data_IF_361360500513
#
_entry.id   IF_361360500513
#
_cell.length_a   1.000
_cell.length_b   1.000
_cell.length_c   1.000
_cell.angle_alpha   90.00
_cell.angle_beta   90.00
_cell.angle_gamma   90.00
#
_symmetry.space_group_name_H-M   'P 1'
#
loop_
_entity.id
_entity.type
_entity.pdbx_description
1 polymer ?
#
# COMPACT_ATOMS: atom_id res chain seq x y z
N UNK A 1 19.47 0.08 -4.63
CA UNK A 1 19.01 -1.05 -4.14
C UNK A 1 18.21 -1.86 -4.18
N UNK A 2 17.53 -1.26 -4.64
CA UNK A 2 16.00 -2.08 -5.08
C UNK A 2 15.75 -2.43 -6.73
N UNK A 3 16.41 -2.00 -7.94
CA UNK A 3 16.33 -2.25 -8.90
C UNK A 3 17.04 -3.96 -8.85
N UNK A 4 18.47 -4.07 -8.31
CA UNK A 4 19.05 -5.32 -8.23
C UNK A 4 18.15 -6.57 -7.72
N UNK A 5 16.89 -5.96 -6.85
CA UNK A 5 15.89 -6.93 -5.97
C UNK A 5 15.33 -7.30 -7.29
N UNK A 6 14.61 -6.09 -8.20
CA UNK A 6 13.39 -6.65 -8.98
C UNK A 6 14.57 -7.98 -10.33
N UNK A 7 15.68 -7.56 -10.56
CA UNK A 7 16.37 -8.23 -11.49
C UNK A 7 16.70 -9.42 -11.09
N UNK A 8 16.86 -9.89 -10.15
CA UNK A 8 17.21 -10.98 -9.17
C UNK A 8 15.75 -11.78 -8.95
N UNK A 9 14.66 -11.24 -8.61
CA UNK A 9 13.61 -12.19 -8.59
C UNK A 9 13.24 -12.63 -9.58
N UNK A 10 13.44 -11.85 -10.92
CA UNK A 10 12.76 -11.89 -12.27
C UNK A 10 13.68 -12.99 -12.67
N UNK A 11 14.80 -12.96 -12.56
CA UNK A 11 16.17 -13.99 -12.87
C UNK A 11 15.59 -15.05 -11.96
N UNK A 12 15.45 -15.34 -11.02
CA UNK A 12 14.98 -16.58 -10.06
C UNK A 12 13.47 -16.93 -10.34
N UNK A 13 12.77 -16.59 -11.24
CA UNK A 13 11.87 -16.64 -11.23
C UNK A 13 11.56 -17.28 -12.97
N UNK A 14 12.12 -16.68 -14.08
CA UNK A 14 13.21 -17.31 -14.71
C UNK A 14 13.41 -19.07 -15.01
N UNK A 15 14.20 -18.97 -13.83
CA UNK A 15 14.76 -20.40 -13.55
C UNK A 15 14.03 -21.28 -13.33
N UNK A 16 12.98 -20.40 -12.16
CA UNK A 16 11.91 -21.63 -11.77
C UNK A 16 10.83 -22.02 -12.85
N UNK A 17 10.56 -21.21 -14.47
CA UNK A 17 9.77 -21.69 -14.97
C UNK A 17 10.47 -22.36 -16.10
N UNK A 18 11.77 -22.70 -15.70
CA UNK A 18 12.26 -23.99 -16.59
C UNK A 18 12.93 -25.28 -15.90
N UNK A 19 12.58 -25.45 -14.68
CA UNK A 19 12.81 -26.71 -14.18
C UNK A 19 12.35 -27.95 -14.65
N UNK A 20 13.03 -29.05 -14.01
CA UNK A 20 12.79 -30.09 -14.97
C UNK A 20 11.08 -30.81 -15.54
N UNK A 21 10.86 -30.84 -16.29
CA UNK A 21 9.24 -31.36 -16.81
C UNK A 21 7.70 -30.71 -16.05
N UNK A 22 8.31 -29.03 -16.77
CA UNK A 22 7.02 -28.29 -15.93
C UNK A 22 6.10 -28.20 -16.76
N UNK A 23 5.04 -28.06 -16.38
CA UNK A 23 3.50 -28.59 -17.25
C UNK A 23 3.05 -26.96 -17.76
N UNK A 24 2.48 -27.15 -19.03
CA UNK A 24 2.28 -25.64 -19.40
C UNK A 24 1.48 -24.72 -18.80
N UNK A 25 0.30 -25.44 -17.97
CA UNK A 25 0.01 -24.16 -16.68
C UNK A 25 0.92 -23.96 -15.83
N UNK A 26 1.89 -24.75 -15.57
CA UNK A 26 2.79 -23.78 -14.42
C UNK A 26 3.82 -23.19 -14.98
N UNK A 27 4.17 -23.21 -16.50
CA UNK A 27 4.80 -22.07 -16.94
C UNK A 27 4.01 -20.86 -17.65
N UNK A 28 2.74 -21.32 -18.17
CA UNK A 28 2.15 -19.81 -18.31
C UNK A 28 1.90 -18.91 -17.00
N UNK A 29 1.30 -19.53 -15.32
CA UNK A 29 1.63 -18.90 -14.75
C UNK A 29 2.88 -18.00 -14.43
N UNK A 30 3.63 -18.66 -13.90
CA UNK A 30 5.32 -18.05 -13.93
C UNK A 30 5.24 -16.74 -14.96
N UNK A 31 5.09 -17.46 -16.30
CA UNK A 31 5.17 -16.25 -17.14
C UNK A 31 4.06 -14.80 -16.50
N UNK A 32 3.00 -15.09 -16.59
CA UNK A 32 1.90 -13.97 -16.15
C UNK A 32 2.91 -13.14 -14.92
N UNK A 33 3.15 -13.85 -14.13
CA UNK A 33 3.79 -13.45 -12.59
C UNK A 33 5.13 -12.46 -13.26
N UNK A 34 5.75 -12.93 -13.75
CA UNK A 34 7.46 -12.39 -14.62
C UNK A 34 6.57 -10.96 -14.91
N UNK A 35 5.92 -11.07 -15.95
CA UNK A 35 4.90 -9.73 -16.78
C UNK A 35 4.52 -8.92 -16.27
N UNK A 36 3.59 -9.05 -15.15
CA UNK A 36 3.06 -8.25 -13.86
C UNK A 36 4.26 -7.33 -12.90
N UNK A 37 5.40 -8.41 -12.73
CA UNK A 37 6.28 -8.07 -12.10
C UNK A 37 6.92 -6.95 -12.47
N UNK A 38 7.11 -7.16 -13.97
CA UNK A 38 7.71 -6.08 -15.04
C UNK A 38 6.93 -4.92 -15.15
N UNK A 39 6.11 -4.61 -14.90
CA UNK A 39 4.95 -3.72 -14.72
C UNK A 39 5.12 -2.70 -13.25
N UNK A 40 5.17 -3.75 -12.54
CA UNK A 40 4.90 -3.38 -10.94
C UNK A 40 6.65 -2.64 -11.09
N UNK A 41 7.81 -2.94 -11.43
CA UNK A 41 8.94 -2.32 -11.38
C UNK A 41 8.88 -0.68 -12.31
N UNK A 42 7.85 -0.51 -13.38
CA UNK A 42 8.11 0.44 -13.61
C UNK A 42 7.02 1.58 -12.93
N UNK A 43 6.51 0.70 -12.36
CA UNK A 43 5.09 1.58 -11.32
C UNK A 43 6.18 2.33 -10.42
N UNK A 44 6.78 1.15 -9.48
CA UNK A 44 7.46 1.35 -8.41
C UNK A 44 8.35 2.50 -9.13
N UNK A 45 9.40 2.68 -10.18
CA UNK A 45 10.08 3.52 -10.10
C UNK A 45 9.64 5.00 -10.50
N UNK A 46 8.44 5.10 -11.14
CA UNK A 46 7.62 6.22 -11.20
C UNK A 46 7.42 6.78 -9.74
N UNK A 47 6.60 5.61 -8.34
CA UNK A 47 6.50 6.40 -7.38
C UNK A 47 7.34 6.79 -6.74
N UNK A 48 8.87 6.09 -7.00
CA UNK A 48 10.27 6.49 -6.18
C UNK A 48 10.14 7.80 -6.44
N UNK A 49 10.48 8.59 -8.12
CA UNK A 49 10.93 9.74 -8.67
C UNK A 49 9.82 10.83 -8.14
N UNK A 50 8.56 10.51 -8.11
CA UNK A 50 7.63 11.26 -7.74
C UNK A 50 7.24 11.78 -5.95
N UNK A 51 7.69 10.65 -5.14
CA UNK A 51 7.48 10.44 -4.00
C UNK A 51 9.20 11.48 -3.08
N UNK A 52 10.35 11.08 -4.11
CA UNK A 52 11.78 12.04 -3.77
C UNK A 52 10.99 13.44 -4.55
N UNK A 53 10.65 13.84 -5.20
CA UNK A 53 10.26 15.44 -5.55
C UNK A 53 9.41 15.46 -5.00
N UNK A 54 7.97 15.33 -4.19
CA UNK A 54 7.43 15.61 -3.09
C UNK A 54 8.40 15.91 -1.73
N UNK A 55 8.86 15.11 -1.63
CA UNK A 55 10.00 15.29 -0.14
C UNK A 55 11.03 16.46 -0.52
N UNK A 56 11.29 16.78 -1.51
CA UNK A 56 12.39 17.70 -1.68
C UNK A 56 11.40 18.91 -1.74
N UNK A 57 10.56 19.46 -2.88
CA UNK A 57 10.22 20.34 -3.32
C UNK A 57 9.37 21.11 -2.00
N UNK A 58 9.06 20.39 -0.82
CA UNK A 58 7.85 20.87 -0.12
C UNK A 58 8.75 20.76 1.54
N UNK A 59 9.79 21.89 2.03
CA UNK A 59 10.08 22.09 3.24
C UNK A 59 8.34 22.32 4.03
N UNK A 60 7.49 22.81 3.62
CA UNK A 60 6.37 22.86 4.28
C UNK A 60 5.99 21.34 4.42
N UNK A 61 6.30 20.53 3.49
CA UNK A 61 5.93 18.91 3.39
C UNK A 61 6.42 17.65 4.89
N UNK A 62 7.53 18.79 5.10
CA UNK A 62 8.07 17.97 6.31
C UNK A 62 7.64 18.79 7.87
N UNK A 63 7.16 19.67 7.59
CA UNK A 63 7.24 20.46 8.85
C UNK A 63 5.12 20.75 8.76
N UNK A 64 4.84 20.20 7.86
CA UNK A 64 3.17 20.28 7.40
C UNK A 64 2.90 18.54 8.05
N UNK A 65 3.79 17.91 8.94
CA UNK A 65 3.16 16.94 9.79
C UNK A 65 2.49 17.92 11.14
N UNK A 66 1.43 18.42 10.83
CA UNK A 66 0.37 19.63 11.36
C UNK A 66 -0.01 17.84 11.88
N UNK A 67 -0.28 17.26 13.53
CA UNK A 67 -1.17 17.26 14.36
C UNK A 67 -2.07 17.24 14.58
N UNK A 68 -2.47 16.93 13.08
CA UNK A 68 -4.55 17.46 13.27
C UNK A 68 -5.22 16.35 14.51
N UNK A 69 -5.62 18.18 14.94
CA UNK A 69 -6.49 17.50 16.37
C UNK A 69 -7.44 16.97 16.37
N UNK A 70 -7.50 16.27 17.41
CA UNK A 70 -8.83 14.98 17.60
C UNK A 70 -10.03 15.30 16.83
N UNK A 71 -10.09 16.86 17.45
CA UNK A 71 -11.37 17.43 16.60
C UNK A 71 -11.51 17.64 15.70
N UNK A 72 -10.50 17.64 14.51
CA UNK A 72 -10.41 17.90 13.05
C UNK A 72 -10.41 16.99 12.25
N UNK A 73 -10.09 15.56 13.13
CA UNK A 73 -10.24 14.11 12.28
C UNK A 73 -11.31 14.07 12.87
N UNK A 74 -12.57 14.03 14.17
CA UNK A 74 -13.78 13.55 14.35
C UNK A 74 -14.82 14.28 13.20
N UNK A 75 -14.33 15.69 13.26
CA UNK A 75 -15.24 16.48 12.08
C UNK A 75 -15.37 15.84 10.57
N UNK A 76 -14.12 15.25 10.52
CA UNK A 76 -14.72 14.43 9.02
C UNK A 76 -15.01 13.34 9.41
N UNK A 77 -14.79 12.65 10.19
CA UNK A 77 -15.31 11.12 10.31
C UNK A 77 -16.81 11.59 10.96
N UNK A 78 -17.18 12.51 11.72
CA UNK A 78 -18.72 12.70 11.08
C UNK A 78 -19.18 12.79 10.06
N UNK A 79 -18.24 13.54 9.32
CA UNK A 79 -19.55 14.07 8.06
C UNK A 79 -19.27 13.06 7.24
N UNK A 80 -18.25 11.75 7.10
CA UNK A 80 -18.30 10.70 6.28
C UNK A 80 -19.46 9.65 6.98
N UNK A 81 -19.60 9.99 8.33
CA UNK A 81 -20.46 8.71 9.07
C UNK A 81 -21.77 8.89 8.40
N UNK A 82 -22.06 9.99 8.36
CA UNK A 82 -23.74 10.36 7.52
C UNK A 82 -24.28 9.45 6.54
N UNK A 83 -23.04 9.30 5.55
CA UNK A 83 -23.05 8.69 4.59
C UNK A 83 -22.41 7.31 4.29
N UNK A 84 -22.49 6.57 5.71
CA UNK A 84 -21.95 5.58 5.57
C UNK A 84 -22.33 5.20 6.77
N UNK A 85 -23.13 3.96 7.38
CA UNK A 85 -24.09 2.73 7.98
C UNK A 85 -22.55 2.13 9.19
N UNK A 86 -21.29 1.55 8.64
CA UNK A 86 -20.59 0.78 9.14
C UNK A 86 -19.79 1.37 9.72
N UNK A 87 -19.34 3.28 9.54
CA UNK A 87 -18.78 3.71 9.76
C UNK A 87 -19.10 4.74 11.05
N UNK A 88 -20.50 4.66 11.02
CA UNK A 88 -21.64 5.15 12.14
C UNK A 88 -21.71 4.16 13.10
N UNK A 89 -21.47 3.01 13.28
CA UNK A 89 -21.60 2.24 13.78
C UNK A 89 -20.45 2.01 14.83
N UNK A 90 -19.24 1.74 14.39
CA UNK A 90 -18.19 1.66 14.10
C UNK A 90 -17.72 3.09 15.28
N UNK A 91 -18.16 4.44 14.89
CA UNK A 91 -18.44 5.60 15.77
C UNK A 91 -19.09 6.05 17.09
N UNK A 92 -20.38 4.99 16.88
CA UNK A 92 -20.93 4.74 17.86
C UNK A 92 -20.60 4.47 19.04
N UNK A 93 -20.27 2.73 18.60
CA UNK A 93 -19.38 2.02 19.66
C UNK A 93 -18.43 2.57 20.76
N UNK A 94 -17.48 3.63 19.62
CA UNK A 94 -16.30 4.26 20.44
C UNK A 94 -17.09 5.01 21.39
N UNK A 95 -18.19 5.66 21.35
CA UNK A 95 -18.86 6.71 21.86
C UNK A 95 -18.65 8.36 21.47
N UNK A 96 -19.22 8.25 19.94
CA UNK A 96 -19.00 9.30 19.19
C UNK A 96 -17.90 9.44 18.77
N UNK A 97 -16.85 9.72 19.15
CA UNK A 97 -15.77 10.57 18.75
C UNK A 97 -14.44 8.91 19.02
N UNK A 98 -13.21 9.23 18.12
CA UNK A 98 -12.19 8.56 17.81
C UNK A 98 -11.25 9.35 19.20
N UNK A 99 -11.26 8.61 20.15
CA UNK A 99 -9.81 8.79 21.07
C UNK A 99 -8.82 8.77 20.88
N UNK A 100 -7.90 9.51 20.53
CA UNK A 100 -6.28 9.41 20.73
C UNK A 100 -5.90 8.95 21.90
N UNK A 101 -5.15 7.78 22.43
CA UNK A 101 -4.10 7.44 23.03
C UNK A 101 -2.76 8.24 22.72
N UNK A 102 -1.70 8.72 23.42
CA UNK A 102 -0.89 9.40 23.36
C UNK A 102 0.43 9.26 22.37
N UNK A 103 0.06 8.43 21.52
CA UNK A 103 0.98 7.64 20.42
C UNK A 103 0.97 8.22 18.77
N UNK A 104 -0.40 8.23 18.17
CA UNK A 104 -0.34 8.39 17.39
C UNK A 104 -0.35 9.70 16.16
N UNK A 105 1.09 9.98 15.96
CA UNK A 105 1.71 10.28 14.61
C UNK A 105 0.94 10.33 13.64
N UNK A 106 0.78 11.22 13.23
CA UNK A 106 -0.41 11.30 12.25
C UNK A 106 0.68 11.84 11.03
N UNK A 107 0.95 11.08 9.95
CA UNK A 107 1.34 12.00 8.78
C UNK A 107 0.06 12.08 7.56
N UNK A 108 -1.05 13.16 7.75
CA UNK A 108 -1.77 13.01 7.09
C UNK A 108 -1.19 14.56 6.32
N UNK A 109 -0.86 14.60 5.19
CA UNK A 109 -0.84 15.95 4.20
C UNK A 109 -2.75 16.30 4.04
N UNK A 110 -2.88 17.56 5.09
CA UNK A 110 -3.87 19.10 5.48
C UNK A 110 -4.12 19.05 3.95
N UNK A 111 -4.71 18.68 2.54
CA UNK A 111 -4.88 18.77 1.06
C UNK A 111 -5.21 20.29 1.21
N UNK A 112 -5.86 20.34 2.15
CA UNK A 112 -6.72 21.95 2.08
C UNK A 112 -5.75 23.26 2.36
N UNK A 113 -4.42 22.90 2.53
CA UNK A 113 -2.96 23.63 2.18
C UNK A 113 -1.82 23.74 1.37
N UNK A 114 -2.41 22.42 0.35
CA UNK A 114 -1.49 22.17 -0.43
C UNK A 114 -1.83 23.23 -1.76
N UNK A 115 -0.69 23.79 -2.67
CA UNK A 115 -1.36 23.96 -4.13
C UNK A 115 -1.93 23.41 -5.11
N UNK A 116 -2.26 23.73 -5.90
CA UNK A 116 -3.11 23.22 -6.35
C UNK A 116 -2.32 22.02 -8.00
N UNK A 117 -0.63 22.42 -7.79
CA UNK A 117 -0.09 21.51 -7.99
C UNK A 117 0.54 20.37 -7.66
N UNK A 118 1.08 20.51 -6.25
CA UNK A 118 0.84 19.73 -5.52
C UNK A 118 -0.47 18.68 -5.10
N UNK A 119 -1.68 19.00 -4.99
CA UNK A 119 -2.38 18.23 -4.97
C UNK A 119 -2.55 17.09 -6.43
N UNK A 120 -2.27 17.44 -7.42
CA UNK A 120 -2.08 16.14 -8.77
C UNK A 120 -1.32 15.23 -8.91
N UNK A 121 0.22 15.62 -8.03
CA UNK A 121 1.13 14.98 -8.06
C UNK A 121 0.79 13.88 -6.68
N UNK A 122 0.57 14.53 -5.81
CA UNK A 122 -0.46 13.64 -4.73
C UNK A 122 -1.28 12.81 -5.18
N UNK A 123 -2.34 13.50 -5.56
CA UNK A 123 -3.05 12.15 -6.50
C UNK A 123 -2.70 11.52 -7.09
N UNK A 124 -1.65 11.28 -7.98
CA UNK A 124 -0.66 10.83 -8.94
C UNK A 124 -0.17 9.53 -8.20
N UNK A 125 0.30 9.73 -7.19
CA UNK A 125 1.65 9.34 -6.41
C UNK A 125 0.38 8.07 -5.07
N UNK A 126 -0.77 8.34 -5.41
CA UNK A 126 -1.65 7.72 -4.75
C UNK A 126 -2.31 6.70 -5.53
N UNK A 127 -3.03 6.98 -6.17
CA UNK A 127 -2.91 6.23 -7.58
C UNK A 127 -1.95 4.75 -8.01
N UNK A 128 -0.79 5.88 -8.22
CA UNK A 128 0.11 4.52 -8.38
C UNK A 128 0.59 3.50 -7.45
N UNK A 129 0.66 4.26 -6.32
CA UNK A 129 0.66 3.33 -4.83
C UNK A 129 -0.21 2.01 -4.97
N UNK A 130 -1.36 2.72 -5.09
CA UNK A 130 -2.91 1.30 -4.91
C UNK A 130 -2.61 0.48 -6.35
N UNK A 131 -2.26 0.60 -7.33
CA UNK A 131 -1.62 -0.06 -8.50
C UNK A 131 -0.99 -1.08 -8.08
N UNK A 132 0.10 -0.42 -7.66
CA UNK A 132 1.21 -1.36 -7.29
C UNK A 132 0.90 -2.58 -6.42
N UNK A 133 0.18 -1.93 -5.16
CA UNK A 133 -0.14 -2.96 -3.81
C UNK A 133 -1.51 -4.13 -4.34
N UNK A 134 -2.16 -4.07 -5.28
CA UNK A 134 -3.74 -3.95 -6.57
C UNK A 134 -2.93 -5.57 -6.70
N UNK A 135 -1.48 -5.19 -8.00
CA UNK A 135 -0.55 -6.15 -8.82
C UNK A 135 0.09 -7.03 -7.77
N UNK A 136 0.50 -6.33 -6.44
CA UNK A 136 1.70 -7.40 -5.97
C UNK A 136 0.55 -8.38 -5.32
N UNK A 137 -0.32 -7.72 -5.15
CA UNK A 137 -2.02 -8.95 -4.39
C UNK A 137 -2.19 -10.02 -5.34
N UNK A 138 -2.38 -9.53 -6.45
CA UNK A 138 -2.77 -10.36 -7.95
C UNK A 138 -1.56 -11.45 -7.94
N UNK A 139 -0.13 -10.76 -8.00
CA UNK A 139 0.30 -11.82 -8.23
C UNK A 139 0.48 -12.73 -7.25
N UNK A 140 0.72 -12.72 -5.90
CA UNK A 140 0.39 -13.45 -4.81
C UNK A 140 -0.47 -14.73 -4.70
N UNK A 141 -1.38 -14.14 -4.98
CA UNK A 141 -2.98 -14.93 -5.58
C UNK A 141 -2.00 -16.01 -6.75
N UNK A 142 -1.56 -15.46 -7.68
CA UNK A 142 -1.22 -16.52 -8.64
C UNK A 142 -0.24 -17.30 -8.25
N UNK A 143 0.95 -16.47 -6.90
CA UNK A 143 2.21 -16.93 -6.57
C UNK A 143 1.57 -18.59 -5.94
N UNK A 144 0.49 -18.84 -5.00
CA UNK A 144 -0.32 -19.63 -3.86
C UNK A 144 -0.56 -20.51 -4.99
N UNK A 145 -1.09 -20.56 -6.33
CA UNK A 145 -1.11 -21.89 -7.11
C UNK A 145 -0.07 -22.67 -7.65
N UNK A 146 1.03 -21.90 -7.17
CA UNK A 146 2.38 -22.68 -7.40
C UNK A 146 2.81 -23.35 -6.10
N UNK A 147 3.66 -24.74 -6.05
CA UNK A 147 3.73 -25.66 -5.33
C UNK A 147 4.67 -25.18 -4.06
N UNK A 148 5.63 -24.68 -4.29
CA UNK A 148 6.76 -23.77 -3.43
C UNK A 148 6.14 -22.64 -2.91
N UNK A 149 4.92 -22.20 -3.75
CA UNK A 149 4.59 -20.98 -2.67
C UNK A 149 2.97 -21.00 -2.40
N UNK A 150 2.57 -22.19 -1.83
CA UNK A 150 1.49 -22.33 -1.47
C UNK A 150 1.13 -21.34 -0.24
N UNK A 151 1.52 -21.55 0.55
CA UNK A 151 1.48 -20.42 1.82
C UNK A 151 2.44 -19.49 1.97
N UNK A 152 2.21 -18.76 0.61
CA UNK A 152 3.12 -17.16 0.43
C UNK A 152 2.40 -15.86 0.84
N UNK A 153 2.57 -15.40 1.61
CA UNK A 153 1.94 -14.27 2.59
C UNK A 153 2.49 -13.27 3.01
N UNK A 154 3.06 -12.29 2.47
CA UNK A 154 4.00 -11.15 3.07
C UNK A 154 2.77 -10.40 3.37
N UNK A 155 3.35 -10.08 4.68
CA UNK A 155 2.65 -9.40 5.58
C UNK A 155 2.24 -7.91 4.83
N UNK A 156 3.71 -7.25 4.48
CA UNK A 156 3.18 -5.70 4.06
C UNK A 156 1.91 -5.83 2.46
N UNK A 157 2.29 -6.32 1.93
CA UNK A 157 1.03 -6.61 0.97
C UNK A 157 -0.57 -6.74 1.30
N UNK A 158 -0.35 -8.09 2.33
CA UNK A 158 -1.66 -8.56 3.01
C UNK A 158 -2.42 -7.27 4.00
N UNK A 159 -1.16 -6.30 4.76
CA UNK A 159 -1.84 -5.42 5.16
C UNK A 159 -2.72 -4.52 4.92
N UNK A 160 -1.73 -4.02 3.45
CA UNK A 160 -2.10 -3.16 3.12
C UNK A 160 -2.89 -3.14 1.95
N UNK A 161 -3.12 -4.32 1.82
CA UNK A 161 -4.60 -4.78 0.85
C UNK A 161 -5.77 -4.44 1.45
N UNK A 162 -5.69 -4.78 2.40
CA UNK A 162 -7.44 -4.68 3.25
C UNK A 162 -7.52 -3.12 3.73
N UNK A 163 -6.75 -2.05 3.23
CA UNK A 163 -6.56 -0.59 3.08
C UNK A 163 -6.67 0.09 1.60
N UNK A 164 -6.56 -0.61 1.08
CA UNK A 164 -6.88 -0.18 -0.29
C UNK A 164 -8.41 0.48 -0.85
N UNK A 165 -8.63 1.66 -1.82
CA UNK A 165 -9.67 2.17 -1.33
C UNK A 165 -10.42 1.36 -2.96
N UNK A 166 -9.93 0.50 -3.72
CA UNK A 166 -10.63 -0.21 -4.63
C UNK A 166 -10.27 -2.02 -4.31
N UNK A 167 -11.57 -2.74 -3.98
CA UNK A 167 -10.76 -3.87 -4.13
C UNK A 167 -12.38 -4.89 -5.35
N UNK A 168 -11.72 -4.55 -6.34
CA UNK A 168 -12.40 -5.74 -7.24
C UNK A 168 -12.93 -6.74 -7.17
N UNK A 169 -13.11 -7.28 -6.51
CA UNK A 169 -13.37 -8.41 -6.22
C UNK A 169 -14.68 -8.27 -5.25
N UNK A 170 -15.05 -7.37 -4.69
CA UNK A 170 -16.11 -7.17 -3.54
C UNK A 170 -16.98 -6.11 -4.31
N UNK A 171 -18.18 -6.30 -3.84
CA UNK A 171 -19.20 -5.77 -4.38
C UNK A 171 -19.45 -3.97 -3.45
N UNK A 172 -19.07 -4.18 -2.48
CA UNK A 172 -19.13 -3.38 -1.66
C UNK A 172 -18.03 -2.60 -0.79
N UNK A 173 -16.85 -2.84 -1.13
CA UNK A 173 -15.41 -2.15 -0.49
C UNK A 173 -15.26 -1.00 -0.78
N UNK A 174 -16.27 0.24 -0.60
CA UNK A 174 -16.12 1.45 -0.06
C UNK A 174 -15.34 1.45 0.54
N UNK A 175 -13.62 1.29 0.67
CA UNK A 175 -12.75 1.83 1.63
C UNK A 175 -12.47 3.13 1.67
N UNK A 176 -12.88 3.80 2.61
CA UNK A 176 -12.53 5.61 3.21
C UNK A 176 -10.82 5.61 2.90
N UNK A 177 -10.87 7.20 2.08
CA UNK A 177 -10.14 8.14 1.80
C UNK A 177 -9.71 8.42 3.35
N UNK A 178 -9.05 7.86 3.82
CA UNK A 178 -8.84 8.57 5.13
C UNK A 178 -6.82 8.01 4.97
N UNK A 179 -6.20 9.34 4.69
CA UNK A 179 -4.44 9.92 4.80
C UNK A 179 -3.49 8.40 3.75
N UNK A 180 -3.24 9.52 3.01
CA UNK A 180 -2.29 8.56 1.69
C UNK A 180 -0.71 9.93 2.91
N UNK A 181 0.36 9.18 2.88
CA UNK A 181 1.31 9.78 3.39
C UNK A 181 2.94 9.67 2.17
N UNK A 182 3.87 10.48 2.53
CA UNK A 182 4.86 10.01 2.08
C UNK A 182 5.84 10.43 2.68
N UNK A 183 6.17 9.31 2.76
CA UNK A 183 7.43 9.37 3.85
C UNK A 183 9.38 8.52 3.27
N UNK A 184 9.88 8.97 3.89
CA UNK A 184 11.72 7.95 3.12
C UNK A 184 11.80 6.70 2.93
N UNK A 185 10.49 6.16 4.15
CA UNK A 185 10.32 4.45 3.04
C UNK A 185 9.31 4.24 2.10
N UNK A 186 8.84 5.37 1.47
CA UNK A 186 7.78 5.51 0.40
C UNK A 186 6.27 6.28 0.47
N UNK A 187 5.74 6.15 -0.13
CA UNK A 187 4.28 6.74 0.61
C UNK A 187 3.71 6.00 1.01
N UNK A 188 2.68 5.75 1.78
CA UNK A 188 1.95 4.98 3.12
C UNK A 188 0.42 5.26 3.51
N UNK A 189 -0.23 4.05 2.60
CA UNK A 189 -1.51 4.02 3.06
C UNK A 189 -2.69 4.20 4.24
N UNK A 190 -2.71 4.93 4.39
CA UNK A 190 -3.94 5.06 5.57
C UNK A 190 -3.22 5.21 7.37
N UNK A 191 -1.87 5.86 7.65
CA UNK A 191 -1.11 6.26 8.42
C UNK A 191 -2.50 6.61 9.92
N UNK A 192 -3.49 6.75 9.72
CA UNK A 192 -4.52 7.23 11.02
C UNK A 192 -4.87 6.19 11.40
N UNK A 193 -4.90 5.70 13.05
CA UNK A 193 -5.40 4.84 13.41
C UNK A 193 -5.80 5.48 14.88
N UNK A 194 -7.65 4.98 14.81
CA UNK A 194 -7.82 5.11 16.69
C UNK A 194 -7.07 4.52 17.61
N UNK A 195 -6.94 5.32 18.58
CA UNK A 195 -5.84 4.74 19.75
C UNK A 195 -6.63 3.64 20.53
N UNK A 196 -5.49 2.25 21.02
CA UNK A 196 -6.45 0.93 21.53
C UNK A 196 -6.25 0.16 20.13
N UNK A 197 -6.40 0.17 19.37
CA UNK A 197 -6.31 -0.77 18.19
C UNK A 197 -5.20 -1.66 17.58
N UNK A 198 -4.94 -2.73 18.23
CA UNK A 198 -3.67 -3.28 17.51
C UNK A 198 -4.38 -3.46 15.84
N UNK A 199 -3.99 -2.74 15.07
CA UNK A 199 -4.08 -3.06 13.58
C UNK A 199 -2.25 -3.03 13.13
N UNK A 200 -2.67 -4.13 11.59
CA UNK A 200 -0.92 -3.70 10.92
C UNK A 200 -0.82 -2.15 10.31
N UNK A 201 0.01 -1.90 10.65
CA UNK A 201 0.91 -0.61 10.06
C UNK A 201 1.61 -0.60 8.65
N UNK A 202 1.09 0.03 7.59
CA UNK A 202 1.63 0.18 6.56
C UNK A 202 3.13 0.67 6.80
N UNK A 203 4.35 -0.04 6.46
CA UNK A 203 5.34 0.51 6.61
C UNK A 203 6.31 1.63 5.74
N UNK A 204 5.64 1.75 5.03
CA UNK A 204 5.66 2.09 2.99
C UNK A 204 5.96 1.45 2.21
N UNK A 205 5.66 1.96 1.21
CA UNK A 205 5.36 1.02 -0.67
C UNK A 205 6.85 0.75 -0.40
N UNK A 206 8.11 1.15 0.20
CA UNK A 206 9.41 0.49 -0.36
C UNK A 206 9.76 -0.46 0.62
N UNK A 207 10.05 -0.37 1.89
CA UNK A 207 9.75 -1.31 2.38
C UNK A 207 9.16 -2.89 2.86
N UNK A 208 7.48 -2.39 2.15
CA UNK A 208 6.68 -3.57 1.99
C UNK A 208 7.05 -4.06 0.01
N UNK A 209 7.42 -3.59 -0.40
CA UNK A 209 8.04 -4.32 -1.77
C UNK A 209 9.17 -5.21 -1.12
N UNK A 210 9.88 -4.28 -0.65
CA UNK A 210 11.36 -5.39 -0.54
C UNK A 210 10.61 -6.68 0.37
N UNK A 211 10.06 -6.35 1.11
CA UNK A 211 9.76 -7.91 2.32
C UNK A 211 9.07 -8.62 1.19
N UNK A 212 7.96 -8.42 0.10
CA UNK A 212 7.48 -9.09 -0.74
C UNK A 212 8.35 -10.28 -1.46
N UNK A 213 9.35 -8.99 -2.46
CA UNK A 213 10.38 -9.77 -3.21
C UNK A 213 11.68 -10.83 -2.44
N UNK A 214 12.15 -10.14 -1.28
CA UNK A 214 12.71 -11.02 -0.80
C UNK A 214 12.28 -12.40 0.26
N UNK A 215 10.76 -12.41 0.29
CA UNK A 215 9.86 -13.60 0.07
C UNK A 215 9.94 -14.52 -0.83
N UNK A 216 9.94 -13.79 -2.11
CA UNK A 216 10.12 -14.81 -3.13
C UNK A 216 11.57 -15.35 -3.41
N UNK A 217 12.54 -14.92 -2.79
CA UNK A 217 14.18 -15.01 -3.16
C UNK A 217 14.30 -15.58 -2.63
N UNK A 218 14.03 -16.03 -0.90
CA UNK A 218 13.95 -17.36 0.20
C UNK A 218 13.35 -18.55 -0.07
N UNK A 219 12.66 -17.95 -1.14
CA UNK A 219 11.94 -19.38 -1.43
C UNK A 219 12.08 -20.24 -2.83
N UNK A 220 12.96 -19.86 -3.78
CA UNK A 220 13.79 -19.80 -5.01
C UNK A 220 14.93 -20.53 -4.69
N UNK A 221 15.60 -19.45 -3.39
CA UNK A 221 17.19 -20.09 -2.95
C UNK A 221 17.43 -21.50 -2.31
#
# INVERSE_FOLDING_TARGET
MQVKLFEHTLELLERYKNISNPTNEFRHVVAEIITRLQDVAKEYEKANQLNGYLLNEDVGLKHQREIMTDEFINKIMSKQAKKDSELAECLKSAGGKLKRGSSTEISVFNMTKLTQKNTKDIKQLHYITESIYNNLWLIKQRLNQLPKFKNFNPPGVRNVRNQLMTHTERTNSESYIFSFGVSTQGPVLRPIKPSGVKAPTDKGLYTNVEEFFSSIINILE
#
